data_IF_229637666447
#
_entry.id   IF_229637666447
#
_cell.length_a   1.000
_cell.length_b   1.000
_cell.length_c   1.000
_cell.angle_alpha   90.00
_cell.angle_beta   90.00
_cell.angle_gamma   90.00
#
_symmetry.space_group_name_H-M   'P 1'
#
loop_
_entity.id
_entity.type
_entity.pdbx_description
1 polymer ?
#
# COMPACT_ATOMS: atom_id res chain seq x y z
N UNK A 1 -9.83 8.74 -7.44
CA UNK A 1 -9.40 9.90 -7.03
C UNK A 1 -9.76 11.66 -5.86
N UNK A 2 -8.51 11.79 -5.38
CA UNK A 2 -9.11 12.85 -3.95
C UNK A 2 -9.62 14.06 -5.04
N UNK A 3 -10.89 13.88 -4.73
CA UNK A 3 -11.65 15.72 -4.39
C UNK A 3 -11.49 16.22 -3.41
N UNK A 4 -10.46 17.31 -4.04
CA UNK A 4 -10.23 19.01 -3.09
C UNK A 4 -11.35 19.93 -3.27
N UNK A 5 -12.29 19.56 -3.81
CA UNK A 5 -13.36 20.89 -3.76
C UNK A 5 -14.18 20.66 -2.87
N UNK A 6 -14.14 19.47 -1.69
CA UNK A 6 -14.85 18.83 -0.56
C UNK A 6 -13.87 18.43 0.49
N UNK A 7 -14.62 18.51 1.57
CA UNK A 7 -13.77 18.24 3.42
C UNK A 7 -13.81 16.50 2.71
N UNK A 8 -13.27 15.66 3.81
CA UNK A 8 -13.04 13.87 3.27
C UNK A 8 -14.15 13.85 4.80
N UNK A 9 -15.26 13.79 4.69
CA UNK A 9 -16.13 13.27 5.54
C UNK A 9 -16.82 11.65 4.66
N UNK A 10 -15.81 11.02 5.69
CA UNK A 10 -15.87 9.51 5.41
C UNK A 10 -17.11 8.66 6.75
N UNK A 11 -17.49 8.24 6.22
CA UNK A 11 -18.99 7.86 7.28
C UNK A 11 -19.52 6.66 6.61
N UNK A 12 -19.68 5.19 7.66
CA UNK A 12 -19.97 4.41 7.35
C UNK A 12 -21.34 4.21 8.34
N UNK A 13 -22.75 3.93 7.31
CA UNK A 13 -24.19 4.24 7.76
C UNK A 13 -24.58 2.50 7.45
N UNK A 14 -24.97 2.32 8.91
CA UNK A 14 -25.54 1.11 8.84
C UNK A 14 -27.29 0.76 8.80
N UNK A 15 -27.76 0.06 8.93
CA UNK A 15 -29.22 -0.17 9.23
C UNK A 15 -28.85 -1.14 10.46
N UNK A 16 -29.78 -0.82 11.81
CA UNK A 16 -29.56 -1.49 12.60
C UNK A 16 -30.81 -1.47 13.67
N UNK A 17 -32.11 -2.33 13.93
CA UNK A 17 -33.33 -2.46 14.06
C UNK A 17 -33.81 -1.43 13.55
N UNK A 18 -33.84 -1.53 12.24
CA UNK A 18 -34.74 -0.59 10.95
C UNK A 18 -34.62 0.40 11.33
N UNK A 19 -33.43 1.34 11.62
CA UNK A 19 -32.50 2.60 11.92
C UNK A 19 -31.33 2.71 11.63
N UNK A 20 -31.18 3.66 10.24
CA UNK A 20 -30.20 4.02 9.83
C UNK A 20 -28.97 4.75 11.36
N UNK A 21 -27.89 4.24 11.34
CA UNK A 21 -26.86 4.89 12.17
C UNK A 21 -25.62 5.07 11.49
N UNK A 22 -25.10 6.18 12.05
CA UNK A 22 -24.29 6.93 10.85
C UNK A 22 -22.70 6.60 11.99
N UNK A 23 -21.50 6.03 11.80
CA UNK A 23 -20.64 5.64 12.04
C UNK A 23 -19.85 6.85 11.31
N UNK A 24 -18.93 7.63 12.29
CA UNK A 24 -17.42 8.31 11.93
C UNK A 24 -16.32 7.50 11.18
N UNK A 25 -16.04 7.28 10.14
CA UNK A 25 -14.20 6.21 9.90
C UNK A 25 -13.32 7.06 9.76
N UNK A 26 -12.47 6.67 10.82
CA UNK A 26 -11.03 6.75 11.26
C UNK A 26 -10.21 6.46 10.21
N UNK A 27 -9.30 7.31 8.74
CA UNK A 27 -8.99 6.94 7.97
C UNK A 27 -7.74 7.47 8.09
N UNK A 28 -6.92 7.35 9.18
CA UNK A 28 -5.55 7.90 9.15
C UNK A 28 -4.98 6.99 8.71
N UNK A 29 -3.52 7.13 7.98
CA UNK A 29 -2.54 5.94 7.09
C UNK A 29 -2.60 5.47 8.36
N UNK A 30 -2.34 5.73 8.98
CA UNK A 30 -1.65 4.40 10.20
C UNK A 30 -2.31 3.89 10.72
N UNK A 31 -3.61 4.37 10.80
CA UNK A 31 -4.65 2.81 10.97
C UNK A 31 -5.62 1.99 10.17
N UNK A 32 -5.14 2.33 8.78
CA UNK A 32 -5.18 1.76 7.88
C UNK A 32 -3.95 0.48 7.62
N UNK A 33 -3.20 1.36 7.86
CA UNK A 33 -1.80 0.24 7.65
C UNK A 33 -1.87 -1.00 8.88
N UNK A 34 -2.17 -0.51 10.32
CA UNK A 34 -2.61 -1.50 11.30
C UNK A 34 -3.25 -2.35 10.55
N UNK A 35 -4.96 -2.23 9.92
CA UNK A 35 -5.87 -3.06 9.00
C UNK A 35 -4.93 -4.23 8.60
N UNK A 36 -3.95 -3.72 7.64
CA UNK A 36 -3.32 -4.82 6.41
C UNK A 36 -2.50 -5.31 7.35
N UNK A 37 -1.43 -4.66 8.20
CA UNK A 37 -0.81 -5.89 9.31
C UNK A 37 -2.28 -6.82 9.97
N UNK A 38 -2.96 -6.63 10.54
CA UNK A 38 -4.14 -6.59 10.97
C UNK A 38 -4.25 -8.47 10.08
N UNK A 39 -4.42 -8.48 8.45
CA UNK A 39 -4.49 -9.06 7.49
C UNK A 39 -3.40 -10.08 7.77
N UNK A 40 -2.32 -9.80 7.73
CA UNK A 40 -1.37 -10.71 7.48
C UNK A 40 -0.79 -11.62 9.58
N UNK A 41 -1.23 -11.21 9.65
CA UNK A 41 -0.96 -11.44 11.29
C UNK A 41 -1.32 -12.97 11.76
N UNK A 42 -0.80 -14.04 11.83
CA UNK A 42 -0.99 -15.48 11.84
C UNK A 42 -2.18 -15.32 13.66
N UNK A 43 -0.73 -14.64 14.44
CA UNK A 43 -1.73 -15.07 16.18
C UNK A 43 -3.14 -14.63 16.01
N UNK A 44 -3.57 -14.01 15.25
CA UNK A 44 -5.03 -13.33 15.30
C UNK A 44 -5.82 -14.54 14.56
N UNK A 45 -6.90 -14.54 14.93
CA UNK A 45 -7.71 -15.74 14.73
C UNK A 45 -8.61 -15.03 13.52
N UNK A 46 -8.63 -16.03 12.46
CA UNK A 46 -9.33 -15.52 10.91
C UNK A 46 -10.73 -14.99 11.38
N UNK A 47 -12.00 -15.57 12.25
CA UNK A 47 -12.70 -15.07 12.82
C UNK A 47 -13.19 -13.94 13.30
N UNK A 48 -11.89 -13.12 14.01
CA UNK A 48 -12.08 -12.25 14.92
C UNK A 48 -11.49 -10.88 14.07
N UNK A 49 -10.71 -11.19 13.42
CA UNK A 49 -10.07 -10.15 12.36
C UNK A 49 -10.85 -8.93 11.88
N UNK A 50 -12.34 -9.02 10.91
CA UNK A 50 -13.10 -8.61 10.92
C UNK A 50 -13.28 -7.20 11.95
N UNK A 51 -13.83 -7.76 12.79
CA UNK A 51 -14.64 -6.81 14.05
C UNK A 51 -13.10 -6.14 14.33
N UNK A 52 -11.86 -6.33 14.47
CA UNK A 52 -10.77 -5.83 15.04
C UNK A 52 -10.59 -5.37 14.10
N UNK A 53 -10.54 -5.12 12.70
CA UNK A 53 -10.48 -3.58 11.34
C UNK A 53 -11.71 -2.97 12.00
N UNK A 54 -12.78 -3.52 11.98
CA UNK A 54 -13.82 -2.66 12.36
C UNK A 54 -13.91 -1.62 13.48
N UNK A 55 -13.05 -2.47 14.57
CA UNK A 55 -12.71 -1.34 15.86
C UNK A 55 -11.56 -0.57 15.77
N UNK A 56 -10.62 -0.67 14.57
CA UNK A 56 -9.68 0.10 14.25
C UNK A 56 -10.37 1.69 13.33
N UNK A 57 -11.08 0.96 12.22
CA UNK A 57 -11.99 1.92 11.34
C UNK A 57 -12.86 2.77 11.76
N UNK A 58 -13.24 2.57 13.08
CA UNK A 58 -14.32 3.19 13.66
C UNK A 58 -14.18 3.80 14.93
N UNK A 59 -13.55 3.11 15.80
CA UNK A 59 -13.29 3.34 17.48
C UNK A 59 -14.81 2.12 18.32
N UNK A 60 -15.36 1.60 17.28
CA UNK A 60 -16.62 1.50 18.14
C UNK A 60 -15.96 -0.14 17.86
N UNK A 61 -16.79 -1.34 18.54
CA UNK A 61 -17.37 -2.87 18.76
C UNK A 61 -18.77 -2.61 18.04
N UNK A 62 -18.45 -3.74 17.09
CA UNK A 62 -19.96 -4.13 16.51
C UNK A 62 -20.21 -5.82 16.71
N UNK A 63 -20.32 -5.96 18.00
CA UNK A 63 -20.27 -7.05 18.44
C UNK A 63 -22.35 -7.84 18.27
N UNK A 64 -22.73 -7.04 17.96
CA UNK A 64 -24.17 -7.33 17.56
C UNK A 64 -24.30 -7.82 15.84
N UNK A 65 -23.31 -7.90 15.26
CA UNK A 65 -22.43 -8.34 13.76
C UNK A 65 -22.29 -9.96 13.97
N UNK A 66 -22.57 -10.96 12.88
CA UNK A 66 -22.08 -12.14 12.66
C UNK A 66 -20.82 -11.73 12.17
N UNK A 67 -20.18 -12.81 11.71
CA UNK A 67 -18.69 -12.66 11.11
C UNK A 67 -18.90 -12.22 9.82
N UNK A 68 -19.55 -13.08 9.19
CA UNK A 68 -20.35 -12.80 7.40
C UNK A 68 -20.40 -11.47 7.48
N UNK A 69 -21.63 -10.39 8.00
CA UNK A 69 -21.75 -9.18 8.00
C UNK A 69 -20.48 -8.27 8.56
N UNK A 70 -20.00 -8.67 9.52
CA UNK A 70 -18.52 -7.92 9.90
C UNK A 70 -17.84 -7.81 8.71
N UNK A 71 -17.25 -8.86 7.98
CA UNK A 71 -16.50 -8.78 6.76
C UNK A 71 -17.08 -7.94 5.86
N UNK A 72 -18.49 -8.03 5.55
CA UNK A 72 -19.01 -7.38 4.30
C UNK A 72 -18.94 -5.92 4.43
N UNK A 73 -18.86 -5.73 5.79
CA UNK A 73 -18.79 -4.12 5.88
C UNK A 73 -17.45 -3.34 6.14
N UNK A 74 -16.34 -4.43 6.41
CA UNK A 74 -15.17 -3.94 6.28
C UNK A 74 -14.61 -4.02 4.37
N UNK A 75 -14.79 -4.72 3.80
CA UNK A 75 -15.14 -4.70 2.56
C UNK A 75 -15.84 -3.81 2.07
N UNK A 76 -16.95 -3.47 2.47
CA UNK A 76 -17.56 -2.15 1.71
C UNK A 76 -16.76 -1.00 2.33
N UNK A 77 -16.45 -0.49 3.32
CA UNK A 77 -15.43 0.40 3.47
C UNK A 77 -14.07 0.52 2.68
N UNK A 78 -13.39 -0.69 2.49
CA UNK A 78 -12.51 -0.89 1.39
C UNK A 78 -12.53 -0.10 0.45
N UNK A 79 -13.55 -0.48 -0.31
CA UNK A 79 -14.19 -0.80 -1.62
C UNK A 79 -14.56 0.63 -1.90
N UNK A 80 -14.85 1.69 -0.84
CA UNK A 80 -15.55 2.91 -1.03
C UNK A 80 -14.50 4.60 -0.56
N UNK A 81 -13.60 3.62 0.63
CA UNK A 81 -13.01 4.73 0.65
C UNK A 81 -11.32 4.67 0.81
N UNK A 82 -11.15 2.89 0.85
CA UNK A 82 -9.10 2.75 0.55
C UNK A 82 -9.04 2.40 -0.99
N UNK A 83 -9.33 1.45 -0.98
CA UNK A 83 -9.42 0.95 -2.89
C UNK A 83 -9.89 1.80 -3.55
N UNK A 84 -9.36 2.82 -3.99
CA UNK A 84 -9.64 3.77 -5.37
C UNK A 84 -9.36 3.39 -6.85
N UNK A 85 -9.34 2.19 -7.15
CA UNK A 85 -9.19 1.77 -8.31
C UNK A 85 -10.01 0.54 -8.48
N UNK A 86 -10.79 0.33 -9.86
CA UNK A 86 -11.12 -0.80 -10.40
C UNK A 86 -10.60 -2.43 -9.73
N UNK A 87 -11.84 -3.16 -9.72
CA UNK A 87 -11.22 -4.58 -9.41
C UNK A 87 -10.09 -5.22 -10.70
N UNK A 88 -9.10 -4.53 -10.43
CA UNK A 88 -7.36 -5.29 -11.11
C UNK A 88 -6.99 -5.55 -10.27
N UNK A 89 -6.35 -7.15 -9.75
CA UNK A 89 -5.87 -7.19 -8.62
C UNK A 89 -4.58 -7.29 -9.55
N UNK A 90 -3.98 -6.76 -8.49
CA UNK A 90 -2.56 -6.52 -8.54
C UNK A 90 -2.36 -4.99 -9.62
N UNK A 91 -2.74 -3.39 -9.17
CA UNK A 91 -1.98 -2.38 -9.76
C UNK A 91 -0.82 -2.39 -9.29
N UNK A 92 0.09 -2.25 -9.71
CA UNK A 92 1.52 -1.68 -9.39
C UNK A 92 1.34 -0.33 -10.34
N UNK A 93 1.97 1.05 -9.41
CA UNK A 93 2.38 2.41 -9.84
C UNK A 93 3.95 2.74 -10.45
N UNK A 94 3.98 3.18 -11.29
CA UNK A 94 4.96 3.92 -11.78
C UNK A 94 5.60 4.97 -10.87
N UNK A 95 6.65 5.12 -11.33
CA UNK A 95 7.35 6.11 -10.53
C UNK A 95 7.09 7.69 -11.12
N UNK A 96 5.76 7.83 -12.08
CA UNK A 96 5.11 8.46 -12.52
C UNK A 96 3.43 8.82 -11.99
N UNK A 97 3.43 8.02 -11.13
CA UNK A 97 1.79 7.16 -9.99
C UNK A 97 0.95 6.83 -11.44
N UNK A 98 1.35 6.67 -12.51
CA UNK A 98 0.65 5.67 -13.53
C UNK A 98 0.43 4.42 -13.38
N UNK A 99 -0.88 3.91 -13.59
CA UNK A 99 -1.27 2.17 -13.55
C UNK A 99 -0.11 1.61 -14.66
N UNK A 100 0.96 0.66 -14.04
CA UNK A 100 1.23 0.07 -14.85
C UNK A 100 0.07 -1.10 -15.36
N UNK A 101 -0.38 -1.31 -16.54
CA UNK A 101 -1.29 -1.88 -17.49
C UNK A 101 -0.94 -3.80 -16.57
N UNK A 102 -1.64 -4.56 -15.51
CA UNK A 102 -1.21 -6.03 -16.50
C UNK A 102 -1.43 -6.34 -17.66
N UNK A 103 -0.36 -6.95 -18.08
CA UNK A 103 -1.00 -7.35 -19.63
C UNK A 103 -0.88 -8.77 -18.96
N UNK A 104 -2.36 -9.44 -18.84
CA UNK A 104 -2.78 -10.89 -18.66
C UNK A 104 -1.80 -11.78 -18.89
N UNK A 105 -2.60 -13.05 -17.18
CA UNK A 105 -2.39 -14.17 -16.91
C UNK A 105 -0.91 -14.67 -16.96
N UNK A 106 -0.02 -14.43 -15.72
CA UNK A 106 0.59 -15.14 -15.36
C UNK A 106 0.52 -15.93 -13.91
N UNK A 107 0.98 -17.12 -13.58
CA UNK A 107 0.48 -17.99 -12.40
C UNK A 107 2.10 -17.31 -11.18
N UNK A 108 2.92 -16.26 -11.68
CA UNK A 108 3.69 -15.61 -11.30
C UNK A 108 3.40 -14.79 -10.12
N UNK A 109 3.79 -14.70 -8.91
CA UNK A 109 3.39 -13.32 -7.84
C UNK A 109 3.79 -12.44 -8.19
N UNK A 110 3.50 -11.00 -8.81
CA UNK A 110 3.92 -9.77 -9.66
C UNK A 110 5.35 -9.39 -8.37
N UNK A 111 6.00 -8.68 -8.55
CA UNK A 111 7.74 -8.26 -7.80
C UNK A 111 6.80 -7.10 -6.76
N UNK A 112 6.53 -7.04 -5.67
CA UNK A 112 6.25 -5.95 -4.87
C UNK A 112 7.59 -5.19 -4.87
N UNK A 113 7.26 -3.79 -5.49
CA UNK A 113 8.36 -3.11 -5.47
C UNK A 113 8.52 -1.95 -4.18
N UNK A 114 7.82 -2.08 -3.49
CA UNK A 114 7.85 -1.46 -2.21
C UNK A 114 7.33 -2.01 -0.78
N UNK A 115 7.49 -1.98 0.51
CA UNK A 115 6.71 -2.38 1.54
C UNK A 115 7.04 -1.44 2.67
N UNK A 116 5.31 -0.96 3.40
CA UNK A 116 5.84 -0.20 4.13
C UNK A 116 6.34 -0.03 5.11
N UNK A 117 6.08 -1.62 6.12
CA UNK A 117 7.02 -2.01 7.05
C UNK A 117 8.40 -2.04 6.75
N UNK A 118 8.89 -2.00 6.00
CA UNK A 118 10.67 -2.55 5.75
C UNK A 118 10.73 -0.89 4.95
N UNK A 119 10.00 -0.13 4.51
CA UNK A 119 10.75 0.84 3.31
C UNK A 119 10.02 2.21 4.62
N UNK A 120 9.70 1.87 6.05
CA UNK A 120 8.73 2.96 6.27
C UNK A 120 10.27 4.47 6.53
N UNK A 121 11.56 3.91 6.87
CA UNK A 121 12.67 4.91 7.08
C UNK A 121 12.86 6.03 6.11
N UNK A 122 12.78 5.12 4.86
CA UNK A 122 12.66 5.69 3.15
C UNK A 122 11.79 6.69 3.04
N UNK A 123 10.13 6.02 3.22
CA UNK A 123 9.44 7.31 3.03
C UNK A 123 9.08 8.17 3.85
N UNK A 124 9.85 7.69 5.45
CA UNK A 124 9.84 8.95 6.40
C UNK A 124 10.48 10.02 5.79
N UNK A 125 11.83 9.73 5.82
CA UNK A 125 13.21 10.58 5.00
C UNK A 125 12.18 11.22 3.59
N UNK A 126 11.81 10.76 2.91
CA UNK A 126 11.31 11.23 2.05
C UNK A 126 9.80 12.48 2.32
N UNK A 127 9.09 12.07 2.89
CA UNK A 127 8.04 13.26 3.44
C UNK A 127 8.50 14.10 3.73
N UNK A 128 9.58 13.99 4.73
CA UNK A 128 10.31 15.25 5.45
C UNK A 128 11.17 16.37 4.49
N UNK A 129 11.45 15.27 3.48
CA UNK A 129 12.68 16.32 2.56
C UNK A 129 11.35 16.99 1.55
N UNK A 130 10.06 16.38 0.91
CA UNK A 130 9.53 16.80 0.33
C UNK A 130 8.61 17.81 0.59
N UNK A 131 7.94 17.28 1.39
CA UNK A 131 6.74 18.33 2.17
C UNK A 131 7.45 19.12 3.58
N UNK A 132 8.26 18.38 4.40
CA UNK A 132 8.23 18.54 5.83
C UNK A 132 6.95 18.30 6.78
N UNK A 133 7.01 17.30 6.43
CA UNK A 133 5.89 16.76 6.89
C UNK A 133 6.38 15.40 7.75
N UNK A 134 6.43 15.28 8.99
CA UNK A 134 6.58 14.54 10.22
C UNK A 134 5.85 12.96 10.29
N UNK A 135 5.90 12.11 9.91
CA UNK A 135 4.50 10.95 9.76
C UNK A 135 4.59 10.91 11.09
N UNK A 136 5.15 10.82 12.12
CA UNK A 136 5.13 10.38 13.31
C UNK A 136 4.01 11.52 13.89
N UNK A 137 4.41 12.52 13.98
CA UNK A 137 3.39 13.60 14.59
C UNK A 137 2.09 13.78 14.06
N UNK A 138 2.07 13.20 12.40
CA UNK A 138 0.67 12.90 11.56
C UNK A 138 0.16 11.23 12.23
N UNK A 139 0.30 10.33 12.84
CA UNK A 139 -0.43 9.53 13.33
C UNK A 139 -1.90 9.62 13.65
N UNK A 140 -2.97 9.58 13.77
CA UNK A 140 -4.39 9.76 13.24
C UNK A 140 -4.47 10.93 12.79
N UNK A 141 -4.10 11.66 12.44
CA UNK A 141 -4.43 12.92 11.58
C UNK A 141 -4.69 12.52 10.40
N UNK A 142 -3.63 11.99 9.55
CA UNK A 142 -3.10 12.04 8.34
C UNK A 142 -4.03 11.37 7.33
N UNK A 143 -5.07 11.90 6.91
CA UNK A 143 -5.98 10.96 6.11
C UNK A 143 -5.12 10.15 5.04
N UNK A 144 -5.58 9.02 4.84
CA UNK A 144 -5.21 7.66 3.61
C UNK A 144 -5.28 8.05 2.29
N UNK A 145 -6.08 8.65 1.98
CA UNK A 145 -6.33 9.55 0.41
C UNK A 145 -5.35 10.59 0.56
N UNK A 146 -4.79 11.19 1.65
CA UNK A 146 -3.88 12.49 1.39
C UNK A 146 -2.76 11.93 1.53
N UNK A 147 -2.18 10.59 2.32
CA UNK A 147 -0.79 10.37 2.39
C UNK A 147 -0.97 9.64 0.90
N UNK A 148 -1.72 9.12 0.35
CA UNK A 148 -1.32 7.90 -1.16
C UNK A 148 -1.22 9.34 -1.69
N UNK A 149 -1.84 9.92 -2.03
CA UNK A 149 -1.82 11.51 -2.66
C UNK A 149 -0.34 11.82 -2.95
N UNK A 150 0.49 12.06 -1.41
CA UNK A 150 1.52 12.36 -1.16
C UNK A 150 2.51 11.65 -1.55
N UNK A 151 2.27 10.24 -0.88
CA UNK A 151 3.36 8.90 -1.51
C UNK A 151 3.84 9.26 -2.98
N UNK A 152 2.67 8.98 -3.96
CA UNK A 152 2.59 9.22 -5.61
C UNK A 152 3.19 10.39 -6.17
N UNK A 153 2.87 11.72 -5.30
CA UNK A 153 3.80 12.77 -5.92
C UNK A 153 4.95 13.32 -5.09
N UNK A 154 5.49 11.84 -4.60
CA UNK A 154 7.43 12.37 -4.36
C UNK A 154 8.24 12.70 -5.50
N UNK A 155 8.73 13.82 -5.44
CA UNK A 155 9.39 14.16 -6.54
C UNK A 155 10.55 13.04 -6.60
N UNK A 156 11.45 13.22 -8.09
CA UNK A 156 12.37 12.53 -8.33
C UNK A 156 13.70 12.85 -7.24
N UNK A 157 14.54 12.08 -6.55
CA UNK A 157 15.69 12.16 -5.60
C UNK A 157 15.15 12.28 -4.20
N UNK A 158 13.80 11.63 -4.14
CA UNK A 158 13.73 11.11 -2.66
C UNK A 158 14.01 10.02 -2.61
N UNK A 159 14.69 9.79 -1.45
CA UNK A 159 15.15 8.82 -1.23
C UNK A 159 13.72 7.61 -1.68
N UNK A 160 12.67 6.96 -1.15
CA UNK A 160 11.71 6.09 -1.46
C UNK A 160 11.91 6.25 -2.90
N UNK A 161 11.93 7.23 -3.84
CA UNK A 161 11.85 6.97 -5.09
C UNK A 161 13.15 6.37 -5.83
N UNK A 162 13.63 7.09 -5.14
CA UNK A 162 15.37 6.24 -5.93
C UNK A 162 15.21 4.65 -5.83
N UNK A 163 14.90 4.56 -4.22
CA UNK A 163 14.85 3.31 -3.88
C UNK A 163 13.70 1.84 -4.55
N UNK A 164 12.56 2.47 -5.20
CA UNK A 164 11.81 2.13 -6.25
C UNK A 164 12.17 1.86 -7.33
N UNK A 165 13.29 3.08 -7.96
CA UNK A 165 13.78 3.00 -9.61
C UNK A 165 14.50 2.07 -9.13
N UNK A 166 15.57 2.11 -8.00
CA UNK A 166 16.45 0.61 -8.44
C UNK A 166 15.88 -0.17 -8.04
N UNK A 167 14.53 -0.74 -7.53
CA UNK A 167 14.09 -2.70 -7.80
C UNK A 167 13.33 -2.58 -8.52
N UNK A 168 13.16 -1.52 -9.51
CA UNK A 168 12.03 -1.76 -10.99
C UNK A 168 12.96 -1.78 -11.79
N UNK A 169 13.97 -1.64 -11.68
CA UNK A 169 15.60 -1.16 -12.59
C UNK A 169 15.43 -2.72 -13.63
N UNK A 170 15.15 -2.76 -15.09
CA UNK A 170 15.41 -3.32 -16.06
C UNK A 170 16.49 -2.96 -17.23
N UNK A 171 17.27 -4.15 -17.32
CA UNK A 171 18.45 -3.76 -18.24
C UNK A 171 17.88 -3.03 -19.87
N UNK A 172 18.21 -1.76 -20.29
CA UNK A 172 18.04 -1.64 -21.29
C UNK A 172 19.06 -1.46 -22.22
N UNK A 173 18.78 -1.44 -23.69
CA UNK A 173 19.62 -1.35 -24.49
C UNK A 173 20.05 -0.12 -24.78
N UNK A 174 21.62 0.05 -24.84
CA UNK A 174 22.11 1.21 -24.60
C UNK A 174 22.89 1.38 -23.26
N UNK A 175 22.28 0.37 -22.04
CA UNK A 175 23.30 0.63 -21.01
C UNK A 175 24.54 -0.60 -20.71
N UNK A 176 25.66 0.03 -20.37
CA UNK A 176 26.38 -0.26 -20.33
C UNK A 176 26.35 -1.85 -19.26
N UNK A 177 27.43 -2.12 -18.92
CA UNK A 177 28.02 -3.60 -18.29
C UNK A 177 28.08 -3.26 -17.27
N UNK A 178 29.10 -2.27 -16.85
CA UNK A 178 29.19 -1.80 -15.62
C UNK A 178 28.31 -0.95 -15.06
N UNK A 179 26.82 -0.65 -15.87
CA UNK A 179 26.06 0.04 -15.11
C UNK A 179 25.18 -0.80 -14.53
N UNK A 180 24.82 -2.01 -15.26
CA UNK A 180 24.03 -3.00 -15.40
C UNK A 180 24.64 -3.66 -13.95
N UNK A 181 25.69 -3.80 -13.88
CA UNK A 181 26.49 -4.54 -12.47
C UNK A 181 26.20 -3.88 -11.26
N UNK A 182 26.44 -2.80 -11.37
CA UNK A 182 25.93 -1.57 -10.20
C UNK A 182 24.61 -1.50 -9.84
N UNK A 183 23.58 -1.37 -11.03
CA UNK A 183 22.40 -1.82 -10.43
C UNK A 183 21.85 -2.93 -9.98
N UNK A 184 22.56 -4.17 -10.57
CA UNK A 184 22.24 -5.53 -9.65
C UNK A 184 22.45 -5.76 -8.37
N UNK A 185 23.67 -4.63 -7.69
CA UNK A 185 24.46 -4.72 -6.28
C UNK A 185 23.13 -4.03 -5.80
N UNK A 186 23.16 -2.87 -6.16
CA UNK A 186 21.94 -2.33 -5.76
C UNK A 186 20.57 -2.94 -4.99
N UNK A 187 20.07 -3.23 -6.38
CA UNK A 187 19.00 -4.36 -6.24
C UNK A 187 18.69 -5.17 -5.11
N UNK A 188 20.42 -5.74 -4.74
CA UNK A 188 20.76 -6.97 -3.72
C UNK A 188 21.36 -6.17 -2.26
N UNK A 189 20.75 -4.96 -2.18
CA UNK A 189 21.32 -4.19 -1.72
C UNK A 189 20.09 -3.50 -1.03
N UNK A 190 19.21 -3.25 -1.56
CA UNK A 190 17.69 -3.15 -1.27
C UNK A 190 16.81 -3.72 -1.43
N UNK A 191 16.88 -5.11 -1.23
CA UNK A 191 16.05 -6.26 -1.72
C UNK A 191 15.20 -6.03 -0.57
N UNK A 192 13.29 -6.81 -0.77
CA UNK A 192 12.49 -6.73 0.27
C UNK A 192 13.16 -8.73 0.97
N UNK A 193 12.62 -8.59 2.22
CA UNK A 193 12.69 -9.79 3.02
C UNK A 193 12.16 -10.78 2.25
N UNK A 194 11.23 -10.66 1.81
CA UNK A 194 9.85 -11.82 1.08
C UNK A 194 10.33 -12.13 -0.21
N UNK A 195 11.22 -11.45 -1.43
CA UNK A 195 11.55 -11.56 -2.32
C UNK A 195 12.43 -12.93 -2.34
N UNK A 196 13.05 -13.90 -1.70
CA UNK A 196 13.72 -14.81 -1.46
C UNK A 196 13.09 -16.04 -2.05
N UNK A 197 12.38 -16.07 -3.01
CA UNK A 197 12.07 -17.00 -3.92
C UNK A 197 12.58 -17.22 -5.49
N UNK A 198 13.14 -15.67 -5.69
CA UNK A 198 13.75 -15.88 -7.21
C UNK A 198 14.82 -15.68 -7.20
N UNK A 199 15.90 -16.83 -6.16
CA UNK A 199 17.19 -17.13 -6.55
C UNK A 199 17.57 -17.88 -7.88
N UNK A 200 16.55 -18.72 -8.30
CA UNK A 200 17.21 -19.53 -9.41
C UNK A 200 16.28 -19.20 -10.90
N UNK A 201 17.70 -18.69 -11.47
CA UNK A 201 17.45 -18.62 -13.13
C UNK A 201 17.67 -17.28 -13.72
N UNK A 202 18.40 -16.64 -13.17
CA UNK A 202 19.16 -14.72 -13.68
C UNK A 202 20.64 -15.13 -14.09
N UNK A 203 21.00 -16.46 -14.76
CA UNK A 203 21.83 -16.80 -15.42
C UNK A 203 21.41 -16.75 -16.82
N UNK A 204 21.20 -15.22 -17.56
CA UNK A 204 20.89 -15.09 -18.83
C UNK A 204 22.61 -14.52 -19.15
N UNK A 205 22.63 -15.23 -19.88
CA UNK A 205 24.05 -15.49 -20.90
C UNK A 205 23.66 -14.84 -22.10
N UNK A 206 24.38 -13.50 -21.92
CA UNK A 206 23.57 -12.13 -22.82
C UNK A 206 25.35 -13.05 -24.20
N UNK A 207 24.77 -13.87 -24.93
CA UNK A 207 25.42 -13.82 -26.10
C UNK A 207 25.84 -12.68 -27.00
N UNK A 208 27.14 -12.52 -27.04
CA UNK A 208 27.83 -11.23 -28.07
C UNK A 208 27.62 -10.54 -28.89
#
# INVERSE_FOLDING_TARGET
MLDISRKLVDELVLEIEGKEQIFPLLLSFDRVLKVFELWKDDDIPKSMRPFFALRILTGVSFDFLSFEEALEVVQAIFEEHIQTGEKEDDVEYDLAGNVIKSSTTSETPQKRLYNMKHDGAYIFASFMQAYRIDLIEEIGKLHWKKFNALIVGLPEGTKFVEVVKIRSYEPQKGDSQEYIDKMRELQKEYRLPDDDCDEEDDEYDYYE
#
